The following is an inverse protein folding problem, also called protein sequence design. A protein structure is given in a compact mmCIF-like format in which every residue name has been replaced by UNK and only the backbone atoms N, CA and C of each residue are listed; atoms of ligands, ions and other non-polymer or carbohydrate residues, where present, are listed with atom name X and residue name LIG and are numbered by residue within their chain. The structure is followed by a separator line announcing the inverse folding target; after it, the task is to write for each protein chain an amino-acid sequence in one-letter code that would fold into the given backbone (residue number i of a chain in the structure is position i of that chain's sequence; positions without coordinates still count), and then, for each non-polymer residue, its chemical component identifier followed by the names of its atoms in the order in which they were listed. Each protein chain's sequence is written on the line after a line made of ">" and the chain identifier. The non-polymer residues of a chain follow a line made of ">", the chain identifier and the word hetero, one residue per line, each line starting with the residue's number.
data_IF_642752970157
#
_entry.id   IF_642752970157
#
_cell.length_a   1.000
_cell.length_b   1.000
_cell.length_c   1.000
_cell.angle_alpha   90.00
_cell.angle_beta   90.00
_cell.angle_gamma   90.00
#
_symmetry.space_group_name_H-M   'P 1'
#
loop_
_entity.id
_entity.type
_entity.pdbx_description
1 polymer ?
#
# COMPACT_ATOMS: atom_id res chain seq x y z
N UNK A 1 -3.35 2.81 16.56
CA UNK A 1 -2.29 2.52 16.31
C UNK A 1 -1.39 3.31 15.29
N UNK A 2 0.28 3.25 15.16
CA UNK A 2 0.70 3.68 14.14
C UNK A 2 0.54 2.66 13.02
N UNK A 3 0.43 1.33 13.53
CA UNK A 3 0.22 0.53 12.20
C UNK A 3 -1.42 1.03 11.27
N UNK A 4 -2.42 1.55 12.48
CA UNK A 4 -3.30 1.83 11.94
C UNK A 4 -3.82 3.47 11.12
N UNK A 5 -2.71 4.24 11.27
CA UNK A 5 -2.70 5.45 10.69
C UNK A 5 -2.01 5.12 9.15
N UNK A 6 -0.85 3.80 8.90
CA UNK A 6 -0.20 3.60 7.88
C UNK A 6 -1.15 3.16 6.82
N UNK A 7 -2.06 2.45 7.57
CA UNK A 7 -2.88 1.73 6.79
C UNK A 7 -3.75 2.95 5.99
N UNK A 8 -4.39 3.86 7.35
CA UNK A 8 -5.61 4.50 6.73
C UNK A 8 -5.12 5.58 5.78
N UNK A 9 -3.42 5.80 5.44
CA UNK A 9 -3.06 6.86 4.43
C UNK A 9 -3.05 6.43 3.35
N UNK A 10 -2.41 4.66 3.13
CA UNK A 10 -2.49 4.63 1.99
C UNK A 10 -3.97 4.30 1.45
N UNK A 11 -5.19 3.65 1.91
CA UNK A 11 -6.52 3.09 1.75
C UNK A 11 -7.34 4.45 1.23
N UNK A 12 -6.69 5.95 1.82
CA UNK A 12 -6.69 7.11 1.06
C UNK A 12 -6.27 7.64 0.19
N UNK A 13 -5.69 6.90 -0.72
CA UNK A 13 -5.16 7.37 -1.81
C UNK A 13 -5.25 6.10 -2.61
N UNK A 14 -6.41 5.19 -2.85
CA UNK A 14 -6.74 4.14 -3.58
C UNK A 14 -7.41 4.27 -4.63
N UNK A 15 -6.86 4.27 -6.02
CA UNK A 15 -7.82 4.67 -6.89
C UNK A 15 -8.03 3.37 -7.83
N UNK A 16 -9.24 3.03 -8.38
CA UNK A 16 -9.23 1.71 -8.70
C UNK A 16 -8.89 2.27 -10.47
N UNK A 17 -7.86 1.91 -10.77
CA UNK A 17 -7.55 2.09 -12.51
C UNK A 17 -8.78 1.41 -13.69
N UNK A 18 -9.43 2.42 -14.00
CA UNK A 18 -10.41 2.71 -14.92
C UNK A 18 -10.02 1.23 -16.02
N UNK A 19 -9.24 1.26 -16.48
CA UNK A 19 -8.67 0.23 -17.57
C UNK A 19 -8.96 -1.20 -16.42
N UNK A 20 -8.61 -1.49 -15.60
CA UNK A 20 -9.24 -2.61 -14.84
C UNK A 20 -10.41 -2.64 -14.71
N UNK A 21 -10.85 -1.80 -14.50
CA UNK A 21 -12.60 -1.69 -14.08
C UNK A 21 -13.23 -2.26 -15.30
N UNK A 22 -12.78 -2.03 -16.49
CA UNK A 22 -13.48 -1.73 -17.56
C UNK A 22 -13.21 -3.29 -18.14
N UNK A 23 -12.44 -4.02 -17.45
CA UNK A 23 -11.59 -5.41 -17.76
C UNK A 23 -12.44 -6.42 -16.77
N UNK A 24 -12.93 -5.63 -16.02
CA UNK A 24 -13.47 -6.81 -14.28
C UNK A 24 -12.56 -7.38 -13.74
N UNK A 25 -11.36 -6.64 -13.99
CA UNK A 25 -10.22 -7.19 -13.14
C UNK A 25 -10.06 -7.02 -11.17
N UNK A 26 -10.23 -7.96 -10.90
CA UNK A 26 -10.05 -8.03 -9.37
C UNK A 26 -9.03 -8.85 -8.58
N UNK A 27 -8.35 -8.36 -7.42
CA UNK A 27 -7.38 -9.20 -7.44
C UNK A 27 -6.65 -8.37 -5.52
N UNK A 28 -5.77 -8.71 -4.94
CA UNK A 28 -4.79 -8.39 -3.88
C UNK A 28 -3.65 -8.16 -3.79
N UNK A 29 -2.92 -7.68 -4.89
CA UNK A 29 -1.42 -7.31 -4.73
C UNK A 29 -0.95 -7.22 -3.47
N UNK A 30 0.13 -7.93 -3.06
CA UNK A 30 0.67 -7.21 -1.58
C UNK A 30 1.93 -6.68 -1.73
N UNK A 31 2.02 -5.15 -1.29
CA UNK A 31 3.14 -4.26 -0.98
C UNK A 31 3.99 -4.92 0.43
N UNK A 32 5.48 -5.02 -0.21
CA UNK A 32 6.22 -5.04 0.37
C UNK A 32 6.75 -4.25 1.13
N UNK A 33 7.29 -3.71 1.99
CA UNK A 33 8.44 -2.33 1.88
C UNK A 33 8.36 -2.15 3.78
N UNK A 34 9.91 -1.51 4.18
CA UNK A 34 10.14 -0.95 5.06
C UNK A 34 9.92 0.71 5.45
N UNK A 35 9.79 0.88 7.01
CA UNK A 35 9.29 2.46 7.20
C UNK A 35 10.57 2.71 7.87
N UNK A 36 11.35 3.88 7.59
CA UNK A 36 12.55 4.40 7.96
C UNK A 36 11.94 5.35 9.48
N UNK A 37 12.83 5.18 10.75
CA UNK A 37 12.03 5.83 11.48
C UNK A 37 11.53 7.41 11.22
N UNK A 38 12.04 8.41 10.52
CA UNK A 38 11.47 9.38 9.79
C UNK A 38 10.43 9.10 9.23
N UNK A 39 9.74 8.13 8.95
CA UNK A 39 8.69 7.37 7.60
C UNK A 39 9.01 7.80 6.58
N UNK A 40 10.31 7.59 6.05
CA UNK A 40 10.70 7.35 4.75
C UNK A 40 10.89 6.07 4.34
N UNK A 41 9.74 5.49 3.06
CA UNK A 41 10.10 3.99 2.74
C UNK A 41 10.94 4.02 1.99
N UNK A 42 11.77 2.31 2.51
CA UNK A 42 12.80 1.49 1.33
C UNK A 42 12.24 0.58 0.98
N UNK A 43 12.99 -0.24 0.21
CA UNK A 43 12.84 -1.51 -0.36
C UNK A 43 11.59 -2.36 -0.15
N UNK A 44 11.02 -0.87 -1.30
CA UNK A 44 9.28 -1.60 -2.04
C UNK A 44 9.45 -2.57 -2.74
N UNK A 45 8.79 -3.83 -2.56
CA UNK A 45 8.18 -4.50 -3.93
C UNK A 45 6.92 -5.29 -3.63
N UNK A 46 6.07 -5.75 -5.06
CA UNK A 46 4.82 -6.02 -4.82
C UNK A 46 5.02 -7.36 -5.31
N UNK A 47 4.04 -8.45 -4.32
CA UNK A 47 3.63 -9.61 -5.09
C UNK A 47 2.38 -9.30 -6.02
N UNK A 48 2.69 -10.01 -6.87
CA UNK A 48 1.78 -9.82 -8.10
C UNK A 48 0.15 -9.95 -7.86
N UNK A 49 -0.69 -9.17 -8.52
CA UNK A 49 -2.18 -9.72 -8.24
C UNK A 49 -2.61 -10.73 -9.32
N UNK A 50 -1.65 -10.56 -10.45
CA UNK A 50 -1.53 -11.42 -12.03
C UNK A 50 -2.36 -10.16 -12.81
N UNK A 51 -2.45 -8.81 -12.39
CA UNK A 51 -3.05 -7.80 -13.40
C UNK A 51 -1.96 -6.53 -13.25
N UNK A 52 -1.46 -6.39 -14.44
CA UNK A 52 -0.04 -5.25 -14.19
C UNK A 52 -0.91 -4.20 -13.72
N UNK A 53 -2.12 -3.70 -14.00
CA UNK A 53 -2.75 -2.58 -13.67
C UNK A 53 -2.84 -1.79 -12.46
N UNK A 54 -3.22 -3.52 -11.52
CA UNK A 54 -3.44 -3.24 -10.12
C UNK A 54 -2.53 -3.65 -9.40
N UNK A 55 -1.32 -3.92 -10.08
CA UNK A 55 -0.33 -4.06 -9.19
C UNK A 55 0.54 -2.51 -9.63
N UNK A 56 0.34 -1.75 -10.43
CA UNK A 56 0.86 -0.54 -10.60
C UNK A 56 0.44 0.54 -9.64
N UNK A 57 -1.37 0.51 -9.51
CA UNK A 57 -2.06 1.65 -8.57
C UNK A 57 -1.65 0.47 -7.08
N UNK A 58 -1.02 -0.29 -6.68
CA UNK A 58 -0.57 -0.75 -5.32
C UNK A 58 0.88 -0.34 -4.99
N UNK A 59 1.32 -0.05 -5.80
CA UNK A 59 3.47 0.72 -6.00
C UNK A 59 2.60 2.27 -5.99
N UNK A 60 1.65 2.85 -6.40
CA UNK A 60 1.71 4.04 -6.56
C UNK A 60 1.25 4.63 -5.02
N UNK A 61 0.39 3.68 -5.06
CA UNK A 61 -0.21 3.75 -3.52
C UNK A 61 0.99 4.47 -2.37
N UNK A 62 1.55 3.34 -2.48
CA UNK A 62 2.63 3.87 -1.45
C UNK A 62 3.58 4.72 -1.78
N UNK A 63 4.22 4.39 -3.25
CA UNK A 63 4.77 5.77 -3.30
C UNK A 63 4.36 7.32 -3.24
N UNK A 64 2.76 7.39 -3.48
CA UNK A 64 2.51 8.76 -2.88
C UNK A 64 2.19 9.23 -1.28
N UNK A 65 1.97 8.54 -0.83
CA UNK A 65 1.87 8.20 0.71
C UNK A 65 3.01 8.35 1.36
N UNK A 66 4.11 8.05 1.14
CA UNK A 66 5.60 7.97 1.91
C UNK A 66 5.62 9.80 1.40
N UNK A 67 6.29 10.61 2.73
CA UNK A 67 6.77 9.81 3.80
C UNK A 67 5.45 9.38 4.75
N UNK A 68 5.35 8.46 5.42
CA UNK A 68 4.21 8.10 6.31
C UNK A 68 4.91 8.93 7.59
N UNK A 69 4.21 9.43 8.71
CA UNK A 69 4.33 9.60 9.74
C UNK A 69 5.29 9.03 10.67
N UNK A 70 6.36 9.73 11.73
CA UNK A 70 7.29 9.55 12.09
C UNK A 70 6.81 8.22 13.13
N UNK A 71 7.98 7.57 12.87
CA UNK A 71 7.83 6.16 14.08
C UNK A 71 7.54 6.68 15.70
N UNK A 72 6.88 6.59 16.42
CA UNK A 72 6.93 7.22 17.64
C UNK A 72 8.04 6.51 18.38
N UNK A 73 8.59 7.62 19.69
CA UNK A 73 9.57 7.15 20.55
C UNK A 73 9.62 5.49 21.02
N UNK A 74 7.85 5.74 21.44
CA UNK A 74 7.75 4.65 21.97
C UNK A 74 7.59 3.17 21.54
N UNK A 75 7.92 3.23 20.41
CA UNK A 75 7.89 1.84 19.93
C UNK A 75 9.61 1.78 19.38
N UNK A 76 10.46 1.43 20.12
CA UNK A 76 11.64 0.87 20.17
C UNK A 76 11.76 0.24 18.84
N UNK A 77 11.56 0.69 17.81
CA UNK A 77 12.11 0.48 16.43
C UNK A 77 13.27 1.45 15.81
N UNK A 78 14.03 0.93 15.19
CA UNK A 78 14.32 2.08 14.03
C UNK A 78 13.84 2.23 12.42
N UNK A 79 13.13 0.98 12.08
CA UNK A 79 12.52 0.54 11.33
C UNK A 79 11.34 -0.66 11.11
N UNK A 80 10.44 -0.28 10.30
CA UNK A 80 9.49 -1.20 10.70
C UNK A 80 8.77 -2.03 9.11
N UNK A 81 9.08 -3.39 9.11
CA UNK A 81 8.40 -4.22 7.45
C UNK A 81 7.39 -4.31 7.49
N UNK A 82 6.66 -4.34 6.93
CA UNK A 82 5.31 -4.64 6.70
C UNK A 82 5.35 -5.36 5.22
N UNK A 83 3.91 -6.04 5.31
CA UNK A 83 3.39 -6.67 3.52
C UNK A 83 1.71 -6.42 4.00
N UNK A 84 1.35 -5.35 3.25
CA UNK A 84 0.15 -5.12 3.33
C UNK A 84 -0.43 -5.75 1.94
N UNK A 85 -1.73 -6.51 1.92
CA UNK A 85 -2.74 -6.65 0.69
C UNK A 85 -3.39 -5.59 0.27
N UNK A 86 -3.55 -5.34 -0.81
CA UNK A 86 -4.41 -3.68 -1.50
C UNK A 86 -5.80 -4.97 -1.98
N UNK A 87 -6.45 -4.65 -1.42
CA UNK A 87 -7.76 -5.31 -2.37
C UNK A 87 -8.67 -4.37 -2.64
N UNK A 88 -9.01 -5.15 -4.52
CA UNK A 88 -9.24 -4.62 -5.33
C UNK A 88 -10.95 -5.27 -5.80
N UNK A 89 -11.63 -4.91 -5.59
CA UNK A 89 -13.05 -5.72 -5.78
C UNK A 89 -14.18 -5.09 -6.27
N UNK A 90 -14.85 -5.14 -6.98
CA UNK A 90 -16.13 -4.37 -7.82
C UNK A 90 -17.09 -4.80 -7.48
N UNK A 91 -17.83 -4.19 -6.82
CA UNK A 91 -19.24 -4.26 -6.20
C UNK A 91 -19.87 -4.60 -7.21
N UNK A 92 -20.89 -5.39 -6.80
CA UNK A 92 -22.24 -6.24 -7.84
C UNK A 92 -23.50 -5.25 -7.16
N UNK A 93 -23.77 -4.23 -8.15
CA UNK A 93 -25.41 -3.94 -7.37
C UNK A 93 -26.46 -3.93 -8.07
#
# INVERSE_FOLDING_TARGET
>A
TYYGKVRQIIDSNKKYPLLSRQRKEEGAPKVIFTILKNGVVTNLSIISSGHRSLDREARRMILISSPFPKIPDSVNESSISLTIPINFRLKNN
#
